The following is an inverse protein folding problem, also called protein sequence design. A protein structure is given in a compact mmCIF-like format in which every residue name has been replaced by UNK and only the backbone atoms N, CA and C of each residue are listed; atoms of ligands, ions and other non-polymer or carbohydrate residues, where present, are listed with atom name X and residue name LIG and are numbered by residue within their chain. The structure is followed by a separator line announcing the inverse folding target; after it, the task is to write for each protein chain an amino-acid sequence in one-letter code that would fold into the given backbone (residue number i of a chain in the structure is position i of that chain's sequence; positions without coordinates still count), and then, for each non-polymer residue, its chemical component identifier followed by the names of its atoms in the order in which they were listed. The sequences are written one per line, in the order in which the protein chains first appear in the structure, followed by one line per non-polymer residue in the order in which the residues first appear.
data_IF_650488196005
#
_entry.id   IF_650488196005
#
_cell.length_a   1.000
_cell.length_b   1.000
_cell.length_c   1.000
_cell.angle_alpha   90.00
_cell.angle_beta   90.00
_cell.angle_gamma   90.00
#
_symmetry.space_group_name_H-M   'P 1'
#
loop_
_entity.id
_entity.type
_entity.pdbx_description
1 polymer ?
#
# COMPACT_ATOMS: atom_id res chain seq x y z
N UNK A 1 -10.61 -2.84 16.22
CA UNK A 1 -8.80 -3.14 16.62
C UNK A 1 -8.49 -1.82 16.12
N UNK A 2 -7.38 -0.76 16.21
CA UNK A 2 -6.93 0.07 16.19
C UNK A 2 -6.01 0.24 15.11
N UNK A 3 -5.95 0.14 13.82
CA UNK A 3 -4.78 -0.30 12.73
C UNK A 3 -3.95 0.72 12.53
N UNK A 4 -4.04 1.99 12.79
CA UNK A 4 -2.71 2.66 13.06
C UNK A 4 -1.82 2.25 13.81
N UNK A 5 -2.14 1.97 15.39
CA UNK A 5 -1.28 1.32 16.26
C UNK A 5 -0.98 0.23 16.16
N UNK A 6 -1.47 -0.95 15.34
CA UNK A 6 -0.83 -1.79 14.66
C UNK A 6 0.13 -1.92 13.82
N UNK A 7 -0.10 -1.07 12.80
CA UNK A 7 0.79 -0.71 11.81
C UNK A 7 2.31 0.14 12.71
N UNK A 8 1.96 1.15 14.00
CA UNK A 8 3.06 1.65 14.42
C UNK A 8 3.64 0.47 15.15
N UNK A 9 2.97 -0.38 15.60
CA UNK A 9 3.35 -1.60 16.93
C UNK A 9 4.42 -2.64 15.65
N UNK A 10 4.11 -2.93 14.84
CA UNK A 10 4.92 -3.47 13.71
C UNK A 10 6.13 -3.12 13.15
N UNK A 11 6.55 -2.10 13.63
CA UNK A 11 7.64 -1.40 12.67
C UNK A 11 8.24 -0.42 13.81
N UNK A 12 8.51 -1.09 14.96
CA UNK A 12 8.55 -0.85 16.38
C UNK A 12 10.88 -1.37 16.21
N UNK A 13 10.61 -2.04 15.46
CA UNK A 13 11.85 -2.48 15.31
C UNK A 13 12.96 -2.26 14.18
N UNK A 14 12.25 -1.16 13.41
CA UNK A 14 12.59 -0.74 11.81
C UNK A 14 13.68 0.27 12.71
N UNK A 15 15.05 -0.04 12.07
CA UNK A 15 16.45 0.95 12.69
C UNK A 15 16.72 2.65 11.84
N UNK A 16 16.32 3.38 12.76
CA UNK A 16 16.30 4.64 12.65
C UNK A 16 16.32 5.25 11.46
N UNK A 17 15.60 5.97 10.99
CA UNK A 17 16.04 6.94 9.63
C UNK A 17 15.82 8.57 9.33
N UNK A 18 16.99 8.96 9.37
CA UNK A 18 17.51 10.37 9.74
C UNK A 18 16.95 10.82 8.89
N UNK A 19 17.42 10.95 7.37
CA UNK A 19 16.80 11.34 6.36
C UNK A 19 16.71 10.22 5.31
N UNK A 20 15.65 11.06 4.14
CA UNK A 20 15.47 9.52 2.87
C UNK A 20 15.03 10.46 1.86
N UNK A 21 14.95 9.36 1.22
CA UNK A 21 14.40 10.00 -0.25
C UNK A 21 13.23 9.23 -0.81
N UNK A 22 12.18 9.56 -1.69
CA UNK A 22 11.10 8.52 -1.04
C UNK A 22 10.70 8.43 -2.59
N UNK A 23 10.77 7.21 -3.44
CA UNK A 23 10.32 6.83 -4.80
C UNK A 23 9.11 5.93 -4.60
N UNK A 24 8.50 5.63 -6.15
CA UNK A 24 7.37 5.38 -6.73
C UNK A 24 6.71 5.90 -6.10
N UNK A 25 6.21 6.84 -5.95
CA UNK A 25 5.17 7.91 -5.60
C UNK A 25 3.91 7.67 -7.05
N UNK A 26 3.04 7.12 -6.66
CA UNK A 26 1.97 7.19 -7.59
C UNK A 26 1.56 8.33 -8.17
N UNK A 27 1.57 8.63 -9.74
CA UNK A 27 1.30 9.15 -10.42
C UNK A 27 0.25 8.98 -11.78
N UNK A 28 -0.40 7.94 -11.28
CA UNK A 28 -1.54 7.03 -12.08
C UNK A 28 -3.18 6.95 -11.16
N UNK A 29 -4.09 6.31 -11.99
CA UNK A 29 -5.30 6.73 -11.61
C UNK A 29 -5.19 4.99 -10.88
N UNK A 30 -4.71 4.93 -9.84
CA UNK A 30 -5.00 3.86 -8.48
C UNK A 30 -4.91 4.95 -7.24
N UNK A 31 -6.52 5.12 -6.76
CA UNK A 31 -6.20 5.51 -5.51
C UNK A 31 -5.18 4.68 -4.36
N UNK A 32 -5.67 3.53 -4.40
CA UNK A 32 -5.17 2.63 -3.18
C UNK A 32 -3.70 3.02 -3.36
N UNK A 33 -2.61 3.01 -4.25
CA UNK A 33 -1.76 3.38 -4.52
C UNK A 33 -1.30 4.62 -3.58
N UNK A 34 -1.93 5.74 -3.48
CA UNK A 34 -2.05 7.09 -2.75
C UNK A 34 -2.12 7.04 -1.67
N UNK A 35 -2.75 6.16 -1.19
CA UNK A 35 -3.34 5.84 0.16
C UNK A 35 -1.79 5.47 0.79
N UNK A 36 -1.23 4.55 0.27
CA UNK A 36 0.41 3.62 0.34
C UNK A 36 0.89 4.97 0.68
N UNK A 37 1.17 5.16 -0.51
CA UNK A 37 2.11 7.12 -0.21
C UNK A 37 1.90 7.95 0.68
N UNK A 38 0.69 8.04 0.91
CA UNK A 38 0.57 8.62 1.94
C UNK A 38 1.11 8.71 3.62
N UNK A 39 0.34 7.47 3.60
CA UNK A 39 0.57 6.40 4.78
C UNK A 39 1.96 6.51 4.98
N UNK A 40 2.69 5.94 4.73
CA UNK A 40 4.11 5.80 4.71
C UNK A 40 4.47 7.16 4.84
N UNK A 41 4.75 8.21 4.25
CA UNK A 41 5.11 9.57 4.18
C UNK A 41 4.70 9.94 5.59
N UNK A 42 3.47 10.15 6.07
CA UNK A 42 3.02 10.60 7.46
C UNK A 42 3.87 9.48 8.32
N UNK A 43 4.07 8.13 8.51
CA UNK A 43 4.33 7.51 9.46
C UNK A 43 6.23 7.97 9.92
N UNK A 44 7.06 7.75 8.43
CA UNK A 44 8.47 8.43 8.58
C UNK A 44 8.21 9.83 9.54
N UNK A 45 7.22 11.34 8.93
CA UNK A 45 7.15 12.04 9.32
C UNK A 45 7.37 12.22 11.08
N UNK A 46 5.87 11.35 11.22
CA UNK A 46 5.23 11.63 12.64
C UNK A 46 5.81 11.06 13.69
N UNK A 47 6.06 9.97 13.53
CA UNK A 47 6.55 8.70 14.35
C UNK A 47 8.36 8.93 14.29
N UNK A 48 8.70 8.27 13.01
CA UNK A 48 10.29 8.00 12.58
C UNK A 48 11.12 9.69 12.81
N UNK A 49 10.38 10.60 12.64
CA UNK A 49 10.87 11.90 12.41
C UNK A 49 11.82 12.20 11.64
N UNK A 50 11.67 11.63 10.71
CA UNK A 50 12.50 11.30 9.31
C UNK A 50 12.54 12.96 8.28
N UNK A 51 13.69 13.24 8.27
CA UNK A 51 14.05 14.61 7.16
C UNK A 51 13.74 13.95 5.51
N UNK A 52 12.52 14.53 4.91
CA UNK A 52 12.29 13.92 4.16
C UNK A 52 13.21 15.14 2.62
N UNK A 53 13.97 14.17 2.00
CA UNK A 53 15.03 14.93 0.81
C UNK A 53 13.94 15.46 -0.16
N UNK A 54 13.29 14.39 -0.78
CA UNK A 54 12.32 14.36 -1.97
C UNK A 54 11.09 13.23 -1.99
N UNK A 55 10.22 13.35 -2.72
CA UNK A 55 9.10 12.54 -3.42
C UNK A 55 9.57 12.57 -4.71
N UNK A 56 9.95 13.53 -5.52
CA UNK A 56 10.09 13.07 -6.95
C UNK A 56 11.15 12.17 -7.03
N UNK A 57 10.23 11.25 -8.12
CA UNK A 57 10.46 9.73 -8.63
C UNK A 57 12.08 10.24 -9.95
N UNK A 58 12.09 11.40 -10.24
CA UNK A 58 12.80 11.79 -10.91
C UNK A 58 14.35 12.22 -10.57
N UNK A 59 14.34 12.78 -9.06
CA UNK A 59 15.51 12.85 -7.98
C UNK A 59 16.30 11.86 -8.29
N UNK A 60 17.51 12.19 -8.32
CA UNK A 60 18.83 11.64 -8.70
C UNK A 60 19.45 12.03 -7.14
N UNK A 61 19.91 10.76 -6.22
CA UNK A 61 20.28 10.61 -4.78
C UNK A 61 21.44 10.20 -5.43
N UNK A 62 22.84 9.75 -4.36
CA UNK A 62 24.04 9.42 -4.36
C UNK A 62 24.01 7.92 -3.68
N UNK A 63 25.17 7.55 -3.58
CA UNK A 63 25.29 6.47 -2.59
C UNK A 63 25.01 6.29 -0.66
N UNK A 64 25.13 7.49 -0.52
CA UNK A 64 25.00 8.05 1.12
C UNK A 64 23.55 8.09 1.31
N UNK A 65 22.52 8.22 0.57
CA UNK A 65 21.29 8.32 1.05
C UNK A 65 20.51 7.16 1.73
N UNK A 66 19.34 7.16 2.42
CA UNK A 66 18.23 6.33 2.65
C UNK A 66 17.46 6.59 1.64
N UNK A 67 16.80 5.25 1.01
CA UNK A 67 16.11 5.04 0.21
C UNK A 67 15.05 4.51 0.47
N UNK A 68 13.69 4.86 0.36
CA UNK A 68 12.00 4.33 0.77
C UNK A 68 11.53 4.39 -0.20
N UNK A 69 10.83 3.44 -0.92
CA UNK A 69 9.91 2.83 -1.93
C UNK A 69 9.14 2.22 -1.73
N UNK A 70 7.98 3.27 -1.83
CA UNK A 70 6.49 2.84 -1.62
C UNK A 70 5.94 1.44 -2.10
N UNK A 71 5.63 0.68 -1.16
CA UNK A 71 4.98 -0.68 -1.76
C UNK A 71 4.16 -0.85 -2.74
N UNK A 72 3.19 -1.71 -1.86
CA UNK A 72 1.78 -2.27 -2.73
C UNK A 72 1.82 -3.62 -3.62
N UNK A 73 0.81 -3.86 -4.67
CA UNK A 73 0.52 -4.82 -5.02
C UNK A 73 1.62 -4.85 -6.28
N UNK A 74 2.86 -4.57 -6.47
CA UNK A 74 3.35 -4.54 -7.83
C UNK A 74 4.86 -4.88 -7.79
N UNK A 75 5.48 -6.07 -6.57
CA UNK A 75 6.31 -6.57 -6.19
C UNK A 75 6.51 -8.09 -7.11
N UNK A 76 6.75 -8.05 -8.56
CA UNK A 76 6.48 -9.40 -9.03
C UNK A 76 6.42 -9.03 -10.54
N UNK A 77 5.86 -10.13 -11.62
CA UNK A 77 6.07 -10.35 -12.87
C UNK A 77 4.31 -9.89 -12.81
N UNK A 78 3.14 -9.82 -12.35
CA UNK A 78 2.31 -9.14 -12.61
C UNK A 78 2.10 -7.83 -13.22
N UNK A 79 3.20 -7.00 -12.27
CA UNK A 79 3.24 -5.81 -12.73
C UNK A 79 4.72 -5.17 -13.34
N UNK A 80 5.19 -6.05 -14.67
CA UNK A 80 6.66 -5.95 -14.15
C UNK A 80 7.26 -3.88 -14.89
N UNK A 81 6.49 -3.54 -15.58
CA UNK A 81 7.14 -1.99 -15.51
C UNK A 81 7.45 -1.21 -13.83
N UNK A 82 6.74 -1.51 -13.34
CA UNK A 82 6.90 -0.97 -11.73
C UNK A 82 7.89 -1.46 -10.75
N UNK A 83 7.80 -2.84 -11.24
CA UNK A 83 8.77 -4.36 -10.69
C UNK A 83 10.01 -3.94 -10.94
N UNK A 84 10.14 -3.37 -12.16
CA UNK A 84 11.77 -2.86 -12.86
C UNK A 84 11.79 -1.93 -12.37
N UNK A 85 11.36 -0.75 -12.54
CA UNK A 85 12.04 0.19 -11.76
C UNK A 85 12.47 0.48 -10.25
N UNK A 86 11.57 -0.77 -9.41
CA UNK A 86 11.98 -0.93 -8.28
C UNK A 86 13.57 -2.04 -8.28
N UNK A 87 13.89 -2.31 -9.37
CA UNK A 87 15.26 -3.20 -9.75
C UNK A 87 16.20 -2.68 -10.13
N UNK A 88 15.78 -1.55 -10.75
CA UNK A 88 16.64 -0.44 -11.40
C UNK A 88 17.26 0.19 -9.57
N UNK A 89 16.03 0.67 -9.23
CA UNK A 89 16.90 1.13 -8.06
C UNK A 89 17.31 0.91 -7.01
N UNK A 90 17.30 -0.43 -7.01
CA UNK A 90 18.23 -1.13 -6.15
C UNK A 90 19.43 -1.53 -6.60
N UNK A 91 19.47 -1.83 -7.94
CA UNK A 91 21.14 -1.94 -8.71
C UNK A 91 21.81 -0.63 -8.67
N UNK A 92 21.06 0.56 -8.73
CA UNK A 92 21.49 2.22 -8.59
C UNK A 92 22.14 2.20 -7.26
N UNK A 93 21.32 1.83 -6.19
CA UNK A 93 21.89 2.49 -4.95
C UNK A 93 22.39 1.04 -4.10
N UNK A 94 23.37 -0.03 -4.84
CA UNK A 94 23.47 -1.20 -4.39
C UNK A 94 24.23 -1.11 -2.99
N UNK A 95 25.31 0.13 -2.72
CA UNK A 95 25.79 0.15 -1.21
C UNK A 95 25.07 0.97 -0.30
N UNK A 96 23.65 1.56 -0.67
CA UNK A 96 22.97 2.30 -0.03
C UNK A 96 21.93 1.65 0.77
N UNK A 97 21.17 2.22 2.25
CA UNK A 97 19.97 1.49 2.73
C UNK A 97 18.92 1.88 1.99
N UNK A 98 18.00 0.60 1.62
CA UNK A 98 16.51 0.75 0.91
C UNK A 98 15.94 0.18 1.96
N UNK A 99 14.85 0.90 2.07
CA UNK A 99 13.91 0.16 2.47
C UNK A 99 12.23 0.20 1.68
N UNK A 100 12.00 -0.95 1.72
CA UNK A 100 10.87 -1.18 0.94
C UNK A 100 9.80 -1.22 1.32
N UNK A 101 8.86 -0.49 1.51
CA UNK A 101 7.69 -0.22 2.40
C UNK A 101 6.28 -1.48 2.40
N UNK A 102 5.73 -2.07 2.78
CA UNK A 102 4.75 -3.02 2.99
C UNK A 102 3.91 -3.27 1.35
N UNK A 103 4.89 -4.73 1.02
CA UNK A 103 4.20 -5.01 -0.11
C UNK A 103 3.51 -6.39 -0.67
N UNK A 104 3.26 -6.47 -1.39
CA UNK A 104 2.48 -7.99 -1.59
C UNK A 104 3.27 -8.92 -3.04
N UNK A 105 4.13 -9.77 -3.14
CA UNK A 105 4.79 -10.40 -3.60
C UNK A 105 3.83 -11.69 -4.22
N UNK A 106 4.66 -11.78 -5.68
CA UNK A 106 3.94 -12.57 -6.63
C UNK A 106 4.59 -12.58 -7.53
N UNK A 107 5.26 -14.12 -7.91
CA UNK A 107 5.91 -14.12 -9.39
C UNK A 107 5.45 -15.53 -10.14
N UNK A 108 5.09 -15.59 -11.49
CA UNK A 108 4.82 -16.70 -12.16
C UNK A 108 5.54 -17.25 -12.69
N UNK A 109 6.64 -16.13 -13.23
CA UNK A 109 7.88 -16.64 -14.18
C UNK A 109 9.02 -16.52 -13.26
N UNK A 110 9.45 -18.03 -13.21
CA UNK A 110 10.36 -18.66 -12.26
C UNK A 110 11.60 -17.27 -12.85
N UNK A 111 11.87 -17.37 -14.00
CA UNK A 111 13.71 -16.44 -14.37
C UNK A 111 13.28 -15.31 -13.51
N UNK A 112 11.75 -14.59 -14.07
CA UNK A 112 11.62 -13.35 -13.54
C UNK A 112 12.37 -13.10 -11.53
N UNK A 113 11.63 -14.57 -11.05
CA UNK A 113 12.25 -14.55 -9.57
C UNK A 113 13.27 -14.52 -9.36
N UNK A 114 14.32 -15.68 -10.22
CA UNK A 114 15.61 -15.27 -9.70
C UNK A 114 16.50 -14.33 -10.06
N UNK A 115 16.10 -13.65 -11.00
CA UNK A 115 16.54 -12.16 -11.08
C UNK A 115 16.00 -11.32 -10.54
N UNK A 116 15.03 -10.96 -10.22
CA UNK A 116 15.21 -10.71 -8.80
C UNK A 116 15.97 -10.75 -7.74
N UNK A 117 15.64 -12.37 -7.24
CA UNK A 117 16.54 -12.65 -6.07
C UNK A 117 18.26 -12.41 -5.98
N UNK A 118 18.79 -12.53 -7.16
CA UNK A 118 19.98 -12.16 -7.17
C UNK A 118 20.19 -10.79 -7.17
N UNK A 119 19.62 -9.86 -7.49
CA UNK A 119 19.47 -8.29 -6.90
C UNK A 119 19.44 -7.79 -6.04
N UNK A 120 18.13 -8.35 -5.09
CA UNK A 120 18.19 -7.92 -4.06
C UNK A 120 18.63 -8.58 -2.73
N UNK A 121 19.21 -9.54 -3.19
CA UNK A 121 20.30 -10.29 -2.10
C UNK A 121 21.23 -10.02 -2.80
N UNK A 122 21.73 -9.36 -3.40
CA UNK A 122 23.17 -9.04 -3.55
C UNK A 122 23.42 -7.42 -2.59
N UNK A 123 22.40 -6.93 -2.83
CA UNK A 123 22.26 -5.10 -2.61
C UNK A 123 22.95 -5.07 -0.86
N UNK A 124 23.59 -4.15 -0.47
CA UNK A 124 24.08 -4.25 0.77
C UNK A 124 23.26 -4.42 2.22
N UNK A 125 22.53 -3.20 1.85
CA UNK A 125 21.01 -3.40 2.98
C UNK A 125 19.91 -2.89 2.56
N UNK A 126 18.86 -3.90 2.25
CA UNK A 126 17.57 -4.31 1.47
C UNK A 126 16.84 -4.22 3.07
N UNK A 127 16.05 -3.57 3.67
CA UNK A 127 14.84 -4.42 4.15
C UNK A 127 13.40 -4.32 2.77
N UNK A 128 13.11 -5.38 3.44
CA UNK A 128 11.49 -6.32 2.47
C UNK A 128 10.32 -6.36 3.55
N UNK A 129 9.41 -5.49 3.12
CA UNK A 129 7.85 -5.29 4.02
C UNK A 129 7.42 -6.26 3.47
N UNK A 130 6.63 -7.37 3.80
CA UNK A 130 5.47 -7.74 3.59
C UNK A 130 3.83 -7.44 4.24
N UNK A 131 3.02 -7.15 3.50
CA UNK A 131 1.64 -6.62 3.92
C UNK A 131 0.73 -7.92 4.18
N UNK A 132 1.36 -9.16 3.85
CA UNK A 132 0.26 -10.62 4.07
C UNK A 132 1.11 -11.74 4.48
N UNK A 133 1.00 -12.27 4.91
CA UNK A 133 1.90 -13.67 5.15
C UNK A 133 2.37 -15.07 4.19
N UNK A 134 1.37 -14.54 3.00
CA UNK A 134 2.18 -15.51 1.81
C UNK A 134 3.33 -14.42 1.16
N UNK A 135 3.46 -13.08 0.57
CA UNK A 135 4.30 -12.53 0.45
C UNK A 135 5.44 -13.24 1.98
N UNK A 136 5.35 -12.75 3.34
CA UNK A 136 6.61 -13.11 3.61
C UNK A 136 7.30 -14.03 3.66
N UNK A 137 6.27 -15.38 3.87
CA UNK A 137 6.85 -16.90 3.67
C UNK A 137 7.34 -16.41 2.13
N UNK A 138 7.37 -15.62 0.78
CA UNK A 138 7.97 -16.12 0.07
C UNK A 138 9.23 -15.47 -0.14
N UNK A 139 8.86 -14.03 0.60
CA UNK A 139 10.20 -13.45 0.55
C UNK A 139 11.57 -13.88 1.36
N UNK A 140 10.92 -14.81 2.62
CA UNK A 140 11.79 -15.04 3.49
C UNK A 140 12.19 -16.52 3.00
N UNK A 141 11.69 -16.63 1.76
CA UNK A 141 12.38 -18.04 0.99
C UNK A 141 13.16 -17.67 -0.09
N UNK A 142 13.07 -16.42 -0.57
CA UNK A 142 14.01 -15.87 -1.89
C UNK A 142 14.86 -14.79 -1.80
N UNK A 143 14.58 -13.71 -0.95
CA UNK A 143 14.95 -12.91 -0.49
C UNK A 143 15.80 -12.79 1.34
N UNK A 144 16.11 -14.14 1.11
CA UNK A 144 16.66 -14.29 2.66
C UNK A 144 17.90 -13.66 2.95
N UNK A 145 18.53 -13.24 2.22
CA UNK A 145 19.71 -11.50 2.76
C UNK A 145 19.29 -10.15 2.95
N UNK A 146 18.12 -10.00 2.61
CA UNK A 146 16.79 -8.76 3.10
C UNK A 146 16.66 -9.19 4.73
N UNK A 147 16.89 -7.93 4.86
CA UNK A 147 16.12 -7.59 6.08
C UNK A 147 14.37 -7.79 5.71
N UNK A 148 13.67 -9.09 5.80
CA UNK A 148 12.40 -9.19 5.76
C UNK A 148 11.64 -9.17 6.78
N UNK A 149 10.63 -8.51 6.74
CA UNK A 149 9.41 -7.47 7.96
C UNK A 149 8.36 -8.52 7.81
N UNK A 150 7.22 -8.64 8.61
CA UNK A 150 5.53 -8.68 8.20
C UNK A 150 4.81 -7.38 8.80
N UNK A 151 4.49 -6.41 8.11
CA UNK A 151 3.72 -4.97 8.47
C UNK A 151 2.52 -5.22 7.80
N UNK A 152 1.76 -4.32 8.22
CA UNK A 152 0.38 -4.31 7.70
C UNK A 152 0.64 -3.46 6.77
N UNK A 153 -0.42 -3.06 5.68
CA UNK A 153 -0.55 -2.19 4.85
C UNK A 153 -0.36 -0.55 5.18
N UNK A 154 0.57 0.07 4.43
CA UNK A 154 0.71 1.75 4.91
C UNK A 154 -0.32 2.59 5.01
N UNK A 155 -1.44 2.20 4.07
CA UNK A 155 -3.09 2.68 4.24
C UNK A 155 -3.63 2.45 5.84
N UNK A 156 -3.21 1.96 6.48
CA UNK A 156 -3.78 1.39 7.74
C UNK A 156 -3.06 2.54 9.54
N UNK A 157 -2.25 3.08 8.73
CA UNK A 157 -1.37 4.49 9.41
C UNK A 157 -2.19 5.46 9.05
N UNK A 158 -3.27 5.84 8.20
CA UNK A 158 -4.10 7.11 7.89
C UNK A 158 -5.74 6.70 8.39
N UNK A 159 -5.55 5.87 9.82
CA UNK A 159 -6.80 5.87 10.41
C UNK A 159 -7.31 6.76 11.22
N UNK A 160 -6.05 7.83 11.97
CA UNK A 160 -6.63 9.25 12.46
C UNK A 160 -7.13 10.34 11.46
N UNK A 161 -7.08 10.55 10.30
CA UNK A 161 -7.12 10.90 9.23
C UNK A 161 -8.68 11.10 9.06
N UNK A 162 -8.68 9.63 9.30
CA UNK A 162 -10.17 8.74 9.29
C UNK A 162 -11.59 8.78 9.73
N UNK A 163 -11.91 9.42 10.06
CA UNK A 163 -13.35 9.60 11.23
C UNK A 163 -14.50 8.78 11.10
N UNK A 164 -14.70 7.55 11.96
CA UNK A 164 -15.96 6.48 11.66
C UNK A 164 -16.40 7.70 11.52
N UNK A 165 -17.78 6.37 11.08
CA UNK A 165 -18.93 7.34 9.94
C UNK A 165 -20.14 6.31 10.04
N UNK A 166 -21.55 6.22 10.72
CA UNK A 166 -22.45 6.02 10.55
C UNK A 166 -23.65 6.07 10.04
N UNK A 167 -24.46 5.52 9.14
CA UNK A 167 -25.49 6.27 8.07
C UNK A 167 -26.46 5.43 8.02
N UNK A 168 -27.44 5.32 7.01
CA UNK A 168 -29.24 4.60 7.08
C UNK A 168 -29.09 4.21 5.60
N UNK A 169 -28.24 4.14 4.70
CA UNK A 169 -28.78 4.00 3.34
C UNK A 169 -27.94 3.00 2.09
N UNK A 170 -27.93 2.85 1.36
CA UNK A 170 -27.56 1.91 -0.07
C UNK A 170 -26.55 1.01 -0.09
N UNK A 171 -26.50 0.09 -1.05
CA UNK A 171 -24.95 -0.76 -0.51
C UNK A 171 -24.51 -0.24 -1.77
N UNK A 172 -23.19 -0.33 -1.96
CA UNK A 172 -21.93 -0.06 -2.98
C UNK A 172 -21.38 -1.39 -3.22
N UNK A 173 -21.17 -1.20 -5.08
CA UNK A 173 -20.19 -2.60 -5.39
C UNK A 173 -19.16 -1.68 -5.82
N UNK A 174 -17.90 -1.97 -5.73
CA UNK A 174 -15.70 -1.54 -6.34
C UNK A 174 -15.76 -2.74 -6.73
N UNK A 175 -15.78 -2.99 -8.35
CA UNK A 175 -14.73 -3.68 -9.02
C UNK A 175 -13.79 -3.19 -9.42
N UNK A 176 -12.53 -4.06 -9.69
CA UNK A 176 -11.43 -4.20 -10.72
C UNK A 176 -11.93 -4.20 -12.06
N UNK A 177 -11.05 -3.89 -12.89
CA UNK A 177 -11.28 -4.05 -14.36
C UNK A 177 -10.11 -3.97 -14.93
N UNK A 178 -8.67 -4.49 -14.06
CA UNK A 178 -7.65 -4.56 -14.67
C UNK A 178 -7.29 -6.10 -14.35
N UNK A 179 -6.17 -6.22 -15.08
CA UNK A 179 -5.59 -7.92 -14.36
C UNK A 179 -5.32 -8.65 -13.21
N UNK A 180 -6.05 -7.45 -12.23
CA UNK A 180 -6.12 -8.65 -10.75
C UNK A 180 -7.49 -9.41 -10.65
N UNK A 181 -8.23 -8.90 -11.72
CA UNK A 181 -10.05 -9.61 -11.69
C UNK A 181 -9.71 -11.00 -11.77
N UNK A 182 -10.29 -11.85 -11.11
CA UNK A 182 -10.81 -13.02 -11.81
C UNK A 182 -11.67 -13.06 -13.17
N UNK A 183 -11.60 -14.13 -13.74
CA UNK A 183 -12.49 -14.30 -15.12
C UNK A 183 -14.00 -14.17 -14.77
N UNK A 184 -14.83 -14.38 -13.47
CA UNK A 184 -15.57 -15.38 -12.95
C UNK A 184 -16.54 -13.62 -12.59
N UNK A 185 -15.96 -12.44 -12.05
CA UNK A 185 -16.49 -11.43 -11.40
C UNK A 185 -17.14 -10.42 -12.20
N UNK A 186 -17.72 -10.57 -13.10
CA UNK A 186 -18.69 -9.50 -13.79
C UNK A 186 -19.88 -9.03 -13.08
N UNK A 187 -19.32 -8.64 -12.03
CA UNK A 187 -20.53 -7.40 -11.52
C UNK A 187 -20.46 -6.08 -12.37
N UNK A 188 -20.55 -5.65 -13.49
CA UNK A 188 -20.88 -4.45 -13.80
C UNK A 188 -21.88 -3.73 -13.44
N UNK A 189 -21.04 -2.25 -12.80
CA UNK A 189 -21.67 -0.95 -12.58
C UNK A 189 -21.01 0.51 -12.44
N UNK A 190 -21.16 1.33 -13.48
CA UNK A 190 -20.37 2.18 -14.02
C UNK A 190 -21.04 3.71 -12.43
N UNK A 191 -20.40 3.94 -11.35
CA UNK A 191 -20.75 4.95 -10.99
C UNK A 191 -19.60 6.11 -11.48
N UNK A 192 -20.00 7.15 -12.74
CA UNK A 192 -19.68 8.22 -13.14
C UNK A 192 -19.69 9.37 -11.92
N UNK A 193 -19.56 9.93 -11.41
CA UNK A 193 -19.34 11.26 -10.65
C UNK A 193 -18.49 11.85 -10.43
N UNK A 194 -18.41 12.98 -10.71
CA UNK A 194 -17.42 14.59 -10.72
C UNK A 194 -16.86 14.92 -9.40
N UNK A 195 -16.05 15.19 -9.19
CA UNK A 195 -14.81 15.38 -7.73
C UNK A 195 -15.25 16.59 -7.66
N UNK A 196 -15.87 17.26 -6.38
CA UNK A 196 -16.19 18.23 -5.52
C UNK A 196 -15.15 18.01 -4.32
N UNK A 197 -14.39 19.15 -4.77
CA UNK A 197 -12.74 19.41 -3.39
C UNK A 197 -13.22 20.28 -2.45
N UNK A 198 -13.33 19.27 -1.44
CA UNK A 198 -13.24 20.08 0.12
C UNK A 198 -12.14 19.76 0.56
N UNK A 199 -11.61 21.15 0.98
CA UNK A 199 -9.72 21.33 1.09
C UNK A 199 -10.35 20.83 2.79
N UNK A 200 -9.46 20.10 3.39
CA UNK A 200 -8.55 20.02 4.65
C UNK A 200 -7.78 20.77 5.07
N UNK A 201 -8.28 21.95 5.76
CA UNK A 201 -6.75 22.35 6.71
C UNK A 201 -5.89 21.82 7.47
N UNK A 202 -4.69 21.17 6.78
CA UNK A 202 -3.64 20.45 7.57
C UNK A 202 -2.75 21.76 7.52
N UNK A 203 -2.48 22.31 8.65
CA UNK A 203 -1.20 23.01 9.53
C UNK A 203 0.41 22.74 9.00
N UNK A 204 0.14 21.89 8.48
CA UNK A 204 2.07 20.61 8.01
C UNK A 204 2.25 20.87 7.02
N UNK A 205 2.91 21.78 6.43
CA UNK A 205 4.25 21.71 5.12
C UNK A 205 4.07 20.78 4.20
N UNK A 206 2.94 19.88 3.07
CA UNK A 206 3.04 18.51 3.15
C UNK A 206 3.93 18.97 1.42
N UNK A 207 4.05 18.09 0.68
CA UNK A 207 5.10 17.98 -0.09
C UNK A 207 4.09 17.93 -1.46
N UNK A 208 4.04 18.73 -2.64
CA UNK A 208 2.92 18.59 -3.72
C UNK A 208 2.26 17.30 -4.09
N UNK A 209 3.04 16.26 -4.18
CA UNK A 209 2.47 14.58 -4.52
C UNK A 209 1.39 14.34 -3.60
N UNK A 210 1.84 14.54 -2.22
CA UNK A 210 1.34 14.14 -0.52
C UNK A 210 -0.17 14.95 -0.49
N UNK A 211 -0.24 16.41 -1.28
CA UNK A 211 -1.58 17.19 -0.86
C UNK A 211 -2.39 16.32 -2.21
N UNK A 212 -1.67 15.92 -3.44
CA UNK A 212 -2.77 15.26 -4.23
C UNK A 212 -3.39 13.70 -4.17
N UNK A 213 -2.38 13.06 -2.79
CA UNK A 213 -2.98 11.47 -2.71
C UNK A 213 -3.78 12.16 -1.39
N UNK A 214 -3.47 13.35 -0.31
CA UNK A 214 -4.53 13.31 0.42
C UNK A 214 -5.88 13.92 -0.39
N UNK A 215 -6.35 14.80 -1.19
CA UNK A 215 -6.93 14.71 -2.15
C UNK A 215 -7.64 13.47 -2.53
N UNK A 216 -7.14 12.66 -3.13
CA UNK A 216 -7.43 11.43 -3.54
C UNK A 216 -8.19 10.66 -2.12
N UNK A 217 -7.48 10.38 -0.94
CA UNK A 217 -7.98 9.65 -0.04
C UNK A 217 -9.30 10.18 0.76
N UNK A 218 -9.38 11.95 0.95
CA UNK A 218 -10.57 12.48 0.83
C UNK A 218 -11.93 12.56 0.36
N UNK A 219 -11.92 11.84 -0.78
CA UNK A 219 -12.57 12.13 -1.78
C UNK A 219 -12.93 10.57 -1.91
N UNK A 220 -12.46 9.75 -2.11
CA UNK A 220 -12.61 8.34 -1.73
C UNK A 220 -12.87 8.08 -0.54
N UNK A 221 -12.89 8.48 0.71
CA UNK A 221 -13.57 8.84 2.42
C UNK A 221 -14.93 9.25 1.38
N UNK A 222 -15.33 10.32 1.05
CA UNK A 222 -16.63 11.15 0.49
C UNK A 222 -17.52 9.79 -0.12
N UNK A 223 -16.87 9.06 -1.49
CA UNK A 223 -17.51 8.14 -2.04
C UNK A 223 -18.10 7.27 -1.28
N UNK A 224 -16.95 6.40 -0.56
CA UNK A 224 -17.50 5.14 0.71
C UNK A 224 -18.55 5.55 1.54
N UNK A 225 -18.64 6.96 1.84
CA UNK A 225 -19.53 7.33 3.33
C UNK A 225 -20.75 7.52 2.40
N UNK A 226 -21.17 7.71 1.30
CA UNK A 226 -22.33 7.94 0.12
C UNK A 226 -22.65 6.51 0.49
N UNK A 227 -22.41 5.34 0.92
CA UNK A 227 -23.04 4.29 0.21
C UNK A 227 -22.80 3.86 1.44
N UNK A 228 -23.96 2.79 2.42
CA UNK A 228 -23.90 2.87 3.73
C UNK A 228 -24.72 1.64 4.36
N UNK A 229 -25.25 0.40 3.76
CA UNK A 229 -25.06 -0.69 3.79
C UNK A 229 -24.07 -1.87 4.05
N UNK A 230 -23.28 -2.19 2.78
CA UNK A 230 -22.61 -2.85 2.67
C UNK A 230 -21.62 -2.89 1.41
N UNK A 231 -20.36 -2.64 1.53
CA UNK A 231 -19.31 -2.50 0.26
C UNK A 231 -18.76 -3.72 -0.37
N UNK A 232 -19.04 -4.36 -1.29
CA UNK A 232 -18.43 -5.92 -1.81
C UNK A 232 -17.60 -5.41 -2.86
N UNK A 233 -16.42 -5.20 -2.67
CA UNK A 233 -15.21 -5.54 -3.28
C UNK A 233 -14.28 -6.11 -3.57
N UNK A 234 -13.33 -6.54 -4.69
CA UNK A 234 -12.06 -7.04 -4.98
C UNK A 234 -10.97 -6.29 -4.98
N UNK A 235 -11.32 -5.00 -4.64
CA UNK A 235 -10.30 -3.69 -4.55
C UNK A 235 -9.67 -3.68 -2.94
N UNK A 236 -8.23 -4.35 -2.77
CA UNK A 236 -8.30 -4.41 -1.29
C UNK A 236 -8.03 -3.00 -0.49
N UNK A 237 -7.59 -1.71 -1.55
CA UNK A 237 -7.78 -0.66 -0.80
C UNK A 237 -9.26 -0.30 -0.30
N UNK A 238 -10.16 -0.62 -1.50
CA UNK A 238 -11.33 0.07 -1.01
C UNK A 238 -11.99 -0.81 0.18
N UNK A 239 -11.92 -2.37 0.15
CA UNK A 239 -11.66 -2.69 1.77
C UNK A 239 -11.06 -2.78 2.80
N UNK A 240 -9.71 -1.91 2.88
CA UNK A 240 -9.28 -0.99 4.35
C UNK A 240 -9.49 0.13 4.36
N UNK A 241 -10.22 0.49 3.29
CA UNK A 241 -10.98 2.08 3.97
C UNK A 241 -12.15 2.02 4.58
N UNK A 242 -12.78 0.78 3.98
CA UNK A 242 -14.60 0.60 4.93
C UNK A 242 -14.00 0.18 6.30
N UNK A 243 -12.73 -1.01 6.22
CA UNK A 243 -12.61 -1.03 7.87
C UNK A 243 -11.93 0.10 8.52
N UNK A 244 -11.07 0.77 8.33
CA UNK A 244 -10.80 2.10 8.81
C UNK A 244 -12.30 3.25 9.22
N UNK A 245 -13.14 3.17 8.02
CA UNK A 245 -14.37 4.08 8.26
C UNK A 245 -15.31 3.05 8.95
N UNK A 246 -14.97 1.66 9.73
CA UNK A 246 -15.82 0.89 10.52
C UNK A 246 -17.09 0.72 9.49
N UNK A 247 -17.27 0.45 8.79
CA UNK A 247 -18.04 0.14 7.84
C UNK A 247 -17.97 -1.43 6.85
N UNK A 248 -19.66 -1.90 7.03
CA UNK A 248 -19.29 -3.48 6.63
C UNK A 248 -19.01 -3.39 5.31
N UNK A 249 -18.35 -4.68 5.26
CA UNK A 249 -17.95 -4.74 3.84
C UNK A 249 -17.28 -6.32 3.35
N UNK A 250 -17.34 -6.90 1.99
CA UNK A 250 -17.16 -7.87 1.59
C UNK A 250 -15.87 -7.68 0.55
N UNK A 251 -15.03 -8.41 1.07
CA UNK A 251 -13.40 -8.73 0.36
C UNK A 251 -14.01 -9.83 -0.26
N UNK A 252 -13.62 -9.60 -1.70
CA UNK A 252 -13.86 -10.53 -2.90
C UNK A 252 -12.07 -11.23 -2.92
N UNK A 253 -11.86 -12.60 -3.39
CA UNK A 253 -10.56 -13.14 -3.77
C UNK A 253 -10.31 -12.08 -5.11
N UNK A 254 -8.92 -12.45 -5.29
CA UNK A 254 -8.00 -11.61 -6.75
C UNK A 254 -6.85 -12.56 -7.34
N UNK A 255 -6.81 -12.60 -8.98
CA UNK A 255 -6.04 -13.90 -9.16
C UNK A 255 -4.60 -14.77 -8.66
N UNK A 256 -4.27 -13.98 -7.29
CA UNK A 256 -3.10 -14.33 -6.87
C UNK A 256 -3.52 -14.65 -5.00
N UNK A 257 -4.76 -14.87 -5.12
CA UNK A 257 -4.95 -14.92 -3.31
C UNK A 257 -4.91 -13.66 -2.75
N UNK A 258 -4.05 -12.82 -3.05
CA UNK A 258 -3.28 -11.40 -2.28
C UNK A 258 -4.55 -11.27 -1.12
N UNK A 259 -5.76 -10.72 -1.69
CA UNK A 259 -6.88 -10.69 -0.88
C UNK A 259 -7.35 -11.29 0.31
N UNK A 260 -7.11 -12.37 -0.09
CA UNK A 260 -7.69 -13.76 1.19
C UNK A 260 -6.49 -13.65 1.82
N UNK A 261 -5.01 -13.77 1.40
CA UNK A 261 -4.50 -13.50 2.34
C UNK A 261 -4.12 -12.69 3.51
N UNK A 262 -4.37 -11.31 2.84
CA UNK A 262 -4.52 -9.73 3.41
C UNK A 262 -5.26 -10.46 4.26
N UNK A 263 -6.85 -10.16 4.14
CA UNK A 263 -7.84 -10.64 5.02
C UNK A 263 -7.54 -11.61 6.35
N UNK A 264 -7.15 -12.54 6.18
CA UNK A 264 -6.23 -13.67 6.92
C UNK A 264 -5.38 -13.50 7.89
N UNK A 265 -4.48 -12.43 6.97
CA UNK A 265 -3.35 -11.88 7.78
C UNK A 265 -4.20 -10.88 8.69
N UNK A 266 -5.05 -9.96 8.51
CA UNK A 266 -5.10 -8.43 9.14
C UNK A 266 -6.52 -8.42 9.61
N UNK A 267 -7.48 -8.44 8.66
CA UNK A 267 -8.88 -8.24 9.16
C UNK A 267 -9.63 -9.11 9.85
N UNK A 268 -9.52 -10.77 9.62
CA UNK A 268 -10.64 -11.49 9.67
C UNK A 268 -11.22 -11.52 11.11
N UNK A 269 -10.26 -10.86 12.21
CA UNK A 269 -11.02 -10.46 12.85
C UNK A 269 -12.35 -9.75 13.49
N UNK A 270 -11.88 -8.99 12.21
CA UNK A 270 -12.71 -7.53 12.11
C UNK A 270 -14.37 -7.77 11.94
N UNK A 271 -15.41 -7.57 12.92
CA UNK A 271 -16.72 -7.96 12.79
C UNK A 271 -17.22 -7.03 11.38
N UNK A 272 -17.20 -6.01 10.85
CA UNK A 272 -17.29 -5.22 10.03
C UNK A 272 -17.10 -5.67 8.72
N UNK A 273 -16.07 -7.09 8.47
CA UNK A 273 -16.08 -7.50 7.49
C UNK A 273 -15.90 -9.07 7.11
N UNK A 274 -16.10 -9.18 5.80
CA UNK A 274 -16.29 -10.97 5.24
C UNK A 274 -15.72 -10.82 4.24
N UNK A 275 -15.03 -12.13 3.38
CA UNK A 275 -14.89 -12.29 2.80
C UNK A 275 -15.42 -14.09 2.50
N UNK A 276 -15.97 -13.62 1.19
CA UNK A 276 -16.63 -14.58 0.09
C UNK A 276 -15.58 -15.10 -0.87
N UNK A 277 -15.63 -16.36 -0.91
CA UNK A 277 -14.46 -17.19 -1.78
C UNK A 277 -15.31 -17.82 -3.81
#
# INVERSE_FOLDING_TARGET
MKYHELFKKSLKELDPIESCIIYNWPDYANNGDHFLALGTLLYLMDEHKTKIISTSDNTIGTNKETYVIVGGGNFGDLWPNVHNKVRARVRRYWDSRIIIFPVSIYFRDKKYLERSQEIFNGAKDVTLMCREHDSFILAKKYFDKCKVMLVPDAAFYLEPLIKHYSSDKKTLFLSRNDKELLPRDYFSYEIKEDWSHSIFNLSKTLPREALVSLNVLLSSVLQIKKFNKVVITNRLHAHILCVLLGMANTLLPNVYHKNESFYKTWTYSDLSTNFIK
#
